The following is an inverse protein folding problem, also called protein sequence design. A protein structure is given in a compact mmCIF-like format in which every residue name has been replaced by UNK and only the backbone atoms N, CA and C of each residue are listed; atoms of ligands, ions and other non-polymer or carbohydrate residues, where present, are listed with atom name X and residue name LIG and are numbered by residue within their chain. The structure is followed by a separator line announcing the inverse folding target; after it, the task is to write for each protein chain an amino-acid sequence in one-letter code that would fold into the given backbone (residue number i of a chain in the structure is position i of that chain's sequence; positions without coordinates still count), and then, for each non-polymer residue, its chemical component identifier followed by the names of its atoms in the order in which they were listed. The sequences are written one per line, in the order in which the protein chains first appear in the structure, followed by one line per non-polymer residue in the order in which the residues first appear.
data_IF_781502678301
#
_entry.id   IF_781502678301
#
_cell.length_a   1.000
_cell.length_b   1.000
_cell.length_c   1.000
_cell.angle_alpha   90.00
_cell.angle_beta   90.00
_cell.angle_gamma   90.00
#
_symmetry.space_group_name_H-M   'P 1'
#
loop_
_entity.id
_entity.type
_entity.pdbx_description
1 polymer ?
#
# COMPACT_ATOMS: atom_id res chain seq x y z
N UNK A 1 -6.30 -9.34 -2.42
CA UNK A 1 -6.89 -10.14 -2.99
C UNK A 1 -6.90 -11.04 -1.78
N UNK A 2 -7.61 -11.77 -1.78
CA UNK A 2 -8.29 -12.65 -0.58
C UNK A 2 -7.57 -14.35 -0.59
N UNK A 3 -6.98 -14.45 0.72
CA UNK A 3 -6.42 -16.01 0.88
C UNK A 3 -6.85 -17.19 0.02
N UNK A 4 -6.28 -18.00 -0.72
CA UNK A 4 -6.46 -18.56 -1.49
C UNK A 4 -6.64 -18.47 -3.05
N UNK A 5 -6.31 -16.73 -3.40
CA UNK A 5 -6.49 -16.22 -4.98
C UNK A 5 -4.97 -17.08 -5.18
N UNK A 6 -4.96 -18.00 -6.27
CA UNK A 6 -3.74 -17.69 -7.40
C UNK A 6 -3.27 -16.54 -7.97
N UNK A 7 -1.96 -15.78 -7.54
CA UNK A 7 -1.49 -14.77 -8.43
C UNK A 7 -0.11 -14.96 -9.08
N UNK A 8 0.21 -14.10 -9.87
CA UNK A 8 1.55 -14.20 -10.38
C UNK A 8 2.41 -12.36 -10.56
N UNK A 9 3.04 -12.32 -10.51
CA UNK A 9 3.55 -11.03 -10.94
C UNK A 9 4.37 -10.96 -12.08
N UNK A 10 3.93 -10.16 -12.90
CA UNK A 10 4.96 -10.24 -14.10
C UNK A 10 6.09 -9.50 -14.80
N UNK A 11 6.99 -10.02 -15.40
CA UNK A 11 8.80 -9.04 -15.07
C UNK A 11 8.30 -7.37 -15.72
N UNK A 12 9.37 -7.20 -14.58
CA UNK A 12 9.62 -5.62 -14.94
C UNK A 12 8.43 -4.80 -14.65
N UNK A 13 7.84 -5.35 -12.86
CA UNK A 13 7.08 -4.55 -12.51
C UNK A 13 7.25 -4.28 -10.98
N UNK A 14 7.16 -2.86 -10.57
CA UNK A 14 7.51 -2.84 -9.11
C UNK A 14 6.24 -2.57 -8.12
N UNK A 15 6.09 -3.57 -7.71
CA UNK A 15 5.14 -3.26 -6.65
C UNK A 15 4.73 -2.66 -4.60
N UNK A 16 3.51 -2.13 -4.69
CA UNK A 16 3.66 -1.99 -3.74
C UNK A 16 2.76 -3.07 -2.65
N UNK A 17 3.32 -3.75 -1.94
CA UNK A 17 2.85 -5.23 -1.00
C UNK A 17 2.63 -4.69 0.31
N UNK A 18 1.10 -4.74 0.20
CA UNK A 18 1.13 -4.17 2.18
C UNK A 18 0.18 -5.89 2.68
N UNK A 19 0.38 -6.91 3.44
CA UNK A 19 -0.27 -7.79 3.46
C UNK A 19 -0.56 -7.79 4.92
N UNK A 20 -1.25 -8.90 5.49
CA UNK A 20 -1.45 -9.00 6.94
C UNK A 20 -0.05 -10.88 6.95
N UNK A 21 0.90 -10.34 8.40
CA UNK A 21 1.64 -11.04 8.76
C UNK A 21 1.23 -12.41 8.50
N UNK A 22 1.93 -13.20 7.56
CA UNK A 22 1.52 -15.25 7.28
C UNK A 22 2.99 -15.41 6.81
N UNK A 23 3.34 -16.65 7.58
CA UNK A 23 4.02 -17.39 7.10
C UNK A 23 3.35 -18.98 6.14
N UNK A 24 2.52 -19.00 5.90
CA UNK A 24 1.81 -19.01 4.83
C UNK A 24 1.90 -19.23 3.97
N UNK A 25 2.81 -19.14 2.68
CA UNK A 25 3.27 -18.98 1.45
C UNK A 25 3.19 -20.39 0.74
N UNK A 26 2.49 -21.00 -0.31
CA UNK A 26 2.98 -22.11 -1.13
C UNK A 26 2.70 -21.46 -2.49
N UNK A 27 4.00 -22.71 -3.27
CA UNK A 27 4.54 -21.39 -4.33
C UNK A 27 3.98 -22.35 -5.09
N UNK A 28 3.36 -22.21 -6.08
CA UNK A 28 3.16 -23.23 -6.92
C UNK A 28 4.28 -23.37 -8.39
N UNK A 29 4.73 -22.35 -8.86
CA UNK A 29 5.82 -22.11 -9.52
C UNK A 29 6.86 -20.78 -9.16
N UNK A 30 8.12 -21.44 -9.59
CA UNK A 30 9.23 -20.15 -9.54
C UNK A 30 10.19 -19.93 -10.88
N UNK A 31 9.36 -19.76 -12.20
CA UNK A 31 10.09 -19.39 -13.24
C UNK A 31 11.64 -19.87 -13.17
N UNK A 32 11.38 -21.28 -13.10
CA UNK A 32 12.83 -22.19 -12.83
C UNK A 32 13.83 -21.59 -12.45
N UNK A 33 13.81 -20.96 -11.05
CA UNK A 33 14.81 -20.69 -10.23
C UNK A 33 15.00 -21.58 -8.81
N UNK A 34 16.14 -22.21 -9.07
CA UNK A 34 16.48 -23.08 -8.13
C UNK A 34 16.71 -22.67 -6.29
N UNK A 35 16.98 -23.56 -5.84
CA UNK A 35 16.70 -23.55 -4.36
C UNK A 35 15.54 -22.99 -3.23
N UNK A 36 14.63 -23.47 -3.88
CA UNK A 36 13.08 -22.45 -3.23
C UNK A 36 11.91 -24.00 -3.48
N UNK A 37 11.51 -24.89 -2.67
CA UNK A 37 10.45 -25.81 -2.64
C UNK A 37 8.96 -25.10 -2.92
N UNK A 38 8.83 -25.78 -3.98
CA UNK A 38 7.42 -25.43 -4.40
C UNK A 38 6.75 -26.63 -3.22
N UNK A 39 5.07 -26.12 -3.20
CA UNK A 39 4.14 -26.61 -2.62
C UNK A 39 2.95 -26.84 -3.28
N UNK A 40 2.87 -27.71 -4.53
CA UNK A 40 2.18 -27.65 -5.50
C UNK A 40 0.95 -28.42 -4.96
N UNK A 41 0.75 -29.53 -4.39
CA UNK A 41 -0.11 -30.26 -3.33
C UNK A 41 -0.37 -29.82 -2.32
N UNK A 42 -0.35 -28.49 -1.56
CA UNK A 42 -0.71 -27.97 -0.24
C UNK A 42 -1.48 -26.75 -1.26
N UNK A 43 -0.83 -26.00 -2.19
CA UNK A 43 -1.42 -24.98 -2.79
C UNK A 43 -2.86 -25.37 -3.86
N UNK A 44 -2.78 -26.70 -4.34
CA UNK A 44 -4.47 -27.45 -5.35
C UNK A 44 -5.47 -27.26 -3.89
N UNK A 45 -4.95 -27.66 -2.52
CA UNK A 45 -5.84 -28.10 -1.33
C UNK A 45 -6.52 -26.60 -0.99
N UNK A 46 -5.53 -25.33 -1.07
CA UNK A 46 -6.30 -24.14 -0.75
C UNK A 46 -6.17 -23.76 -1.66
N UNK A 47 -6.43 -23.16 -3.32
CA UNK A 47 -6.79 -22.58 -3.71
C UNK A 47 -8.19 -22.52 -4.38
N UNK A 48 -8.81 -20.88 -3.91
CA UNK A 48 -10.11 -21.19 -4.35
C UNK A 48 -10.54 -20.83 -5.71
N UNK A 49 -11.14 -21.85 -6.17
CA UNK A 49 -11.44 -22.05 -7.66
C UNK A 49 -12.35 -21.48 -8.38
N UNK A 50 -13.11 -20.49 -7.19
CA UNK A 50 -14.53 -19.65 -7.32
C UNK A 50 -13.57 -18.10 -8.42
N UNK A 51 -14.65 -17.12 -8.90
CA UNK A 51 -14.06 -16.65 -9.70
C UNK A 51 -14.02 -15.77 -9.22
N UNK A 52 -12.50 -15.55 -9.32
CA UNK A 52 -12.00 -14.57 -8.79
C UNK A 52 -12.54 -13.05 -9.31
N UNK A 53 -12.77 -12.24 -8.63
CA UNK A 53 -13.28 -10.86 -8.64
C UNK A 53 -11.85 -9.93 -8.94
N UNK A 54 -11.36 -9.77 -9.56
CA UNK A 54 -9.91 -8.79 -9.55
C UNK A 54 -10.28 -7.84 -9.60
N UNK A 55 -10.73 -7.06 -8.88
CA UNK A 55 -10.58 -5.46 -8.45
C UNK A 55 -10.11 -4.57 -9.24
N UNK A 56 -9.84 -4.92 -10.20
CA UNK A 56 -8.90 -3.98 -11.14
C UNK A 56 -9.42 -2.65 -11.45
N UNK A 57 -9.19 -1.72 -10.14
CA UNK A 57 -9.52 0.06 -10.20
C UNK A 57 -9.04 0.88 -11.34
N UNK A 58 -9.43 1.31 -12.22
CA UNK A 58 -9.09 2.18 -12.97
C UNK A 58 -8.45 2.89 -12.25
N UNK A 59 -7.01 3.10 -13.21
CA UNK A 59 -5.86 4.66 -12.02
C UNK A 59 -6.82 5.96 -12.38
N UNK A 60 -6.76 6.48 -10.96
CA UNK A 60 -7.19 7.82 -10.87
C UNK A 60 -6.75 8.58 -11.71
N UNK A 61 -7.46 9.22 -12.87
CA UNK A 61 -7.00 10.58 -13.67
C UNK A 61 -6.75 12.07 -13.08
N UNK A 62 -7.39 12.15 -12.09
CA UNK A 62 -7.70 13.51 -11.83
C UNK A 62 -6.89 13.30 -10.28
N UNK A 63 -6.31 14.65 -9.65
CA UNK A 63 -5.91 15.17 -8.17
C UNK A 63 -7.62 14.46 -7.23
N UNK A 64 -7.22 13.70 -6.06
CA UNK A 64 -8.00 13.44 -5.04
C UNK A 64 -8.00 12.27 -4.44
N UNK A 65 -8.52 11.50 -3.62
CA UNK A 65 -8.37 10.47 -2.53
C UNK A 65 -9.32 9.35 -2.76
N UNK A 66 -8.71 7.66 -2.85
CA UNK A 66 -9.94 7.15 -2.93
C UNK A 66 -9.34 5.47 -1.74
N UNK A 67 -10.50 5.41 -1.94
CA UNK A 67 -10.52 3.93 -0.54
C UNK A 67 -9.60 2.73 -1.76
N UNK A 68 -8.93 2.17 -1.73
CA UNK A 68 -8.32 1.02 -2.68
C UNK A 68 -9.07 0.17 -2.23
N UNK A 69 -9.06 -0.26 -0.81
CA UNK A 69 -9.32 -1.64 0.21
C UNK A 69 -9.65 -1.28 1.51
N UNK A 70 -10.48 -2.18 1.78
CA UNK A 70 -10.92 -2.14 3.53
C UNK A 70 -11.07 -3.25 3.80
N UNK A 71 -10.64 -3.50 4.84
CA UNK A 71 -10.86 -4.37 6.04
C UNK A 71 -10.79 -4.36 7.17
N UNK A 72 -10.63 -5.69 8.55
CA UNK A 72 -11.04 -5.53 9.55
C UNK A 72 -9.35 -5.09 9.99
N UNK A 73 -8.08 -5.22 9.68
CA UNK A 73 -6.72 -4.89 9.85
C UNK A 73 -6.15 -3.56 9.47
N UNK A 74 -7.07 -3.15 8.04
CA UNK A 74 -6.14 -2.25 7.52
C UNK A 74 -7.40 -1.38 6.46
N UNK A 75 -7.34 -0.37 6.17
CA UNK A 75 -7.63 0.74 4.86
C UNK A 75 -6.67 0.77 4.17
N UNK A 76 -6.67 1.03 2.84
CA UNK A 76 -5.34 1.93 1.83
C UNK A 76 -6.32 2.56 1.19
N UNK A 77 -5.84 4.26 1.02
CA UNK A 77 -6.14 5.07 0.52
C UNK A 77 -5.22 5.25 -0.83
N UNK A 78 -5.58 5.71 -1.86
CA UNK A 78 -4.59 6.34 -2.73
C UNK A 78 -4.99 7.94 -2.39
N UNK A 79 -4.30 8.44 -2.79
CA UNK A 79 -3.96 10.14 -3.25
C UNK A 79 -3.25 10.52 -3.96
N UNK A 80 -3.81 11.17 -5.48
CA UNK A 80 -3.16 11.64 -6.37
C UNK A 80 -2.98 13.33 -6.18
N UNK A 81 -1.62 13.37 -6.39
CA UNK A 81 -1.66 14.93 -6.18
C UNK A 81 -1.19 15.86 -7.57
N UNK A 82 -1.42 17.22 -7.20
CA UNK A 82 -1.05 17.69 -8.34
C UNK A 82 -0.29 19.09 -7.66
N UNK A 83 0.38 20.18 -8.17
CA UNK A 83 1.75 21.08 -8.06
C UNK A 83 1.01 22.11 -6.50
N UNK A 84 -0.57 21.84 -6.57
CA UNK A 84 -1.35 22.93 -5.70
C UNK A 84 -1.94 22.00 -4.67
N UNK A 85 -2.04 20.83 -4.64
CA UNK A 85 -2.82 19.86 -3.38
C UNK A 85 -1.97 19.66 -2.50
N UNK A 86 -2.88 20.22 -1.24
CA UNK A 86 -2.61 19.57 -0.05
C UNK A 86 -3.52 18.28 0.95
N UNK A 87 -2.73 17.39 1.35
CA UNK A 87 -3.47 16.13 1.43
C UNK A 87 -3.41 16.20 3.59
N UNK A 88 -4.54 16.63 3.90
CA UNK A 88 -4.26 15.48 5.09
C UNK A 88 -4.53 14.37 5.19
N UNK A 89 -3.18 13.85 6.05
CA UNK A 89 -3.28 12.25 6.44
C UNK A 89 -4.21 11.29 7.38
N UNK A 90 -5.13 10.83 7.38
CA UNK A 90 -5.75 10.46 8.28
C UNK A 90 -5.11 9.85 9.78
N UNK A 91 -4.87 10.17 10.77
CA UNK A 91 -4.33 9.87 12.09
C UNK A 91 -5.14 9.76 12.85
N UNK A 92 -5.40 8.39 13.44
CA UNK A 92 -6.46 8.01 14.63
C UNK A 92 -5.11 7.66 15.61
N UNK A 93 -5.53 8.95 16.93
CA UNK A 93 -4.13 9.00 17.94
C UNK A 93 -3.62 8.04 18.49
N UNK A 94 -4.64 6.89 18.21
CA UNK A 94 -4.50 4.74 18.93
C UNK A 94 -3.78 4.13 17.95
N UNK A 95 -3.13 4.84 16.74
CA UNK A 95 -2.63 3.62 15.54
C UNK A 95 -1.80 4.67 14.53
N UNK A 96 -0.76 3.72 14.47
CA UNK A 96 0.15 4.11 13.15
C UNK A 96 -0.16 4.44 12.32
N UNK A 97 0.03 4.96 10.95
CA UNK A 97 0.22 4.74 9.45
C UNK A 97 1.00 4.47 8.83
N UNK A 98 1.05 4.09 7.47
CA UNK A 98 2.39 4.01 6.82
C UNK A 98 1.89 4.88 5.30
N UNK A 99 2.72 5.60 4.81
CA UNK A 99 2.83 6.15 3.90
C UNK A 99 4.07 5.83 2.55
N UNK A 100 3.24 5.37 1.44
CA UNK A 100 4.15 4.30 0.17
C UNK A 100 3.93 5.53 -0.83
N UNK A 101 5.16 6.04 -1.18
CA UNK A 101 5.46 6.88 -2.49
C UNK A 101 5.06 6.12 -3.72
N UNK A 102 4.19 6.00 -4.27
CA UNK A 102 4.12 5.27 -5.60
C UNK A 102 5.15 5.52 -7.12
N UNK A 103 4.81 7.10 -6.81
CA UNK A 103 5.27 7.76 -8.26
C UNK A 103 5.24 9.84 -7.87
N UNK A 104 6.21 10.09 -8.40
CA UNK A 104 6.72 11.53 -7.98
C UNK A 104 7.42 11.88 -7.20
N UNK A 105 7.03 12.56 -6.03
CA UNK A 105 7.57 13.31 -4.79
C UNK A 105 7.03 13.58 -4.17
N UNK A 106 6.80 13.70 -2.50
CA UNK A 106 5.70 14.42 -1.91
C UNK A 106 6.73 15.02 -0.87
N UNK A 107 6.29 15.77 -0.02
CA UNK A 107 6.65 16.99 1.17
C UNK A 107 5.95 16.53 2.37
N UNK A 108 6.87 15.72 3.49
CA UNK A 108 5.42 15.01 4.61
C UNK A 108 6.07 16.38 5.61
N UNK A 109 5.08 16.83 6.18
CA UNK A 109 5.09 17.96 7.21
C UNK A 109 3.82 17.96 8.00
N UNK A 110 4.44 18.24 9.38
CA UNK A 110 3.60 18.37 10.49
C UNK A 110 3.30 19.93 11.28
N UNK A 111 2.16 20.29 11.21
CA UNK A 111 1.91 21.28 11.84
C UNK A 111 2.28 22.04 12.67
N UNK A 112 1.93 20.99 14.10
CA UNK A 112 3.00 21.53 15.18
C UNK A 112 4.42 21.03 15.11
N UNK A 113 4.62 21.19 14.01
CA UNK A 113 6.11 21.06 13.96
C UNK A 113 7.05 19.83 14.81
N UNK A 114 6.74 18.64 15.08
CA UNK A 114 6.53 17.76 15.61
C UNK A 114 7.96 17.01 15.25
N UNK A 115 7.88 17.01 14.19
CA UNK A 115 9.44 16.76 13.16
C UNK A 115 9.50 17.86 11.89
N UNK A 116 10.93 18.01 11.45
CA UNK A 116 11.20 18.78 10.23
C UNK A 116 10.29 18.16 9.04
N UNK A 117 10.36 19.20 8.21
CA UNK A 117 9.62 18.94 6.77
C UNK A 117 10.51 17.67 5.79
N UNK A 118 10.09 16.71 5.54
CA UNK A 118 10.98 15.49 4.62
C UNK A 118 10.62 15.75 3.02
N UNK A 119 11.31 15.39 2.27
CA UNK A 119 10.86 15.33 1.04
C UNK A 119 11.40 13.65 0.63
N UNK A 120 10.09 12.94 0.24
CA UNK A 120 9.93 11.78 0.09
C UNK A 120 10.23 11.24 -1.76
N UNK A 121 10.70 10.44 -2.36
CA UNK A 121 10.86 10.64 -3.37
C UNK A 121 10.04 9.27 -3.85
N UNK A 122 9.86 8.74 -5.03
CA UNK A 122 9.10 7.38 -5.53
C UNK A 122 9.58 6.68 -4.82
N UNK A 123 9.31 5.52 -4.21
CA UNK A 123 9.66 4.27 -3.70
C UNK A 123 9.72 4.95 -2.41
N UNK A 124 9.95 5.63 -1.50
CA UNK A 124 9.98 6.12 -0.21
C UNK A 124 8.66 5.42 0.59
N UNK A 125 9.32 4.58 1.61
CA UNK A 125 8.41 4.40 2.78
C UNK A 125 8.29 5.00 4.11
N UNK A 126 7.66 5.74 4.75
CA UNK A 126 7.80 6.41 5.95
C UNK A 126 6.61 5.78 6.62
N UNK A 127 6.86 5.41 8.06
CA UNK A 127 6.07 5.19 9.15
C UNK A 127 5.71 6.12 10.05
N UNK A 128 4.44 6.86 10.09
CA UNK A 128 3.64 7.52 11.00
C UNK A 128 3.04 7.27 12.61
N UNK A 129 3.94 7.66 13.72
CA UNK A 129 3.49 6.65 14.78
C UNK A 129 2.43 7.61 15.17
N UNK A 130 1.32 6.72 15.88
CA UNK A 130 -0.13 7.46 16.34
C UNK A 130 -0.22 8.63 16.92
N UNK A 131 1.31 9.14 17.60
CA UNK A 131 1.69 10.63 18.30
C UNK A 131 1.31 11.59 17.45
N UNK A 132 1.16 11.28 15.91
CA UNK A 132 1.51 12.09 15.08
C UNK A 132 0.17 12.28 14.27
N UNK A 133 -0.62 13.27 14.97
CA UNK A 133 -2.31 13.60 14.32
C UNK A 133 -2.64 14.72 13.88
N UNK A 134 -1.22 15.81 13.36
CA UNK A 134 -1.36 16.78 12.32
C UNK A 134 -0.27 16.76 11.03
N UNK A 135 -0.42 15.37 10.31
CA UNK A 135 0.57 15.50 9.39
C UNK A 135 -0.21 14.91 8.57
N UNK A 136 0.63 16.25 7.44
CA UNK A 136 0.01 16.29 5.83
C UNK A 136 1.10 15.93 4.88
N UNK A 137 0.68 15.85 3.72
CA UNK A 137 1.42 16.16 2.59
C UNK A 137 1.25 17.03 1.30
N UNK A 138 1.85 17.44 0.84
CA UNK A 138 2.19 18.21 -0.28
C UNK A 138 3.13 17.78 -2.14
N UNK A 139 2.58 18.12 -2.80
CA UNK A 139 3.57 18.33 -4.28
C UNK A 139 3.59 19.03 -4.85
N UNK A 140 4.62 19.34 -5.44
CA UNK A 140 5.32 20.65 -6.09
C UNK A 140 4.68 20.08 -7.92
N UNK A 141 4.28 18.88 -8.34
CA UNK A 141 4.07 17.98 -9.60
C UNK A 141 3.27 16.96 -8.80
N UNK A 142 3.09 16.39 -10.46
CA UNK A 142 2.06 14.97 -10.09
C UNK A 142 2.87 14.24 -9.06
N UNK A 143 1.89 13.60 -8.01
CA UNK A 143 2.68 12.38 -7.51
C UNK A 143 0.84 11.59 -6.75
N UNK A 144 2.03 10.36 -6.58
CA UNK A 144 0.68 9.35 -6.34
C UNK A 144 1.78 8.41 -4.94
N UNK A 145 0.45 8.61 -3.85
CA UNK A 145 1.08 7.69 -2.47
C UNK A 145 -0.02 6.72 -2.36
N UNK A 146 0.02 5.95 -1.31
CA UNK A 146 -0.56 5.08 -0.38
C UNK A 146 -0.35 5.51 1.01
N UNK A 147 -1.93 5.47 1.37
CA UNK A 147 -2.06 5.81 2.84
C UNK A 147 -2.46 4.83 3.15
N UNK A 148 -1.84 4.19 4.25
CA UNK A 148 -1.97 2.64 5.30
C UNK A 148 -2.40 2.74 6.07
N UNK A 149 -3.61 3.22 6.74
CA UNK A 149 -4.25 3.08 8.08
C UNK A 149 -4.30 1.34 8.88
N UNK A 150 -3.71 1.59 9.88
CA UNK A 150 -3.78 0.22 10.92
C UNK A 150 -4.98 0.16 11.19
N UNK A 151 -5.61 -0.50 11.58
CA UNK A 151 -6.91 -1.31 12.15
C UNK A 151 -6.44 -2.39 12.71
N UNK A 152 -6.87 -2.21 13.90
CA UNK A 152 -7.31 -3.38 14.90
C UNK A 152 -8.31 -3.82 15.66
N UNK A 153 -8.38 -5.03 16.26
CA UNK A 153 -9.68 -5.28 16.96
C UNK A 153 -9.93 -4.65 18.19
#
# INVERSE_FOLDING_TARGET
MPSGTCHALGAGIVIAEIQMPSDTTFRVYDWGRTGRTLHIEEAVECIDYGACTGDSSEPMREAGSRVLTENPHYRIVEHRLNGATRVQLHTDDARPSVVVVTSGGIELESDSRAFASMLLPAGSTALLPAVLTDTSVRSRADATLLEVEVRGN
#
